data_IF_703669893524
#
_entry.id   IF_703669893524
#
_cell.length_a   1.000
_cell.length_b   1.000
_cell.length_c   1.000
_cell.angle_alpha   90.00
_cell.angle_beta   90.00
_cell.angle_gamma   90.00
#
_symmetry.space_group_name_H-M   'P 1'
#
loop_
_entity.id
_entity.type
_entity.pdbx_description
1 polymer ?
#
# COMPACT_ATOMS: atom_id res chain seq x y z
N UNK A 1 24.90 0.28 22.51
CA UNK A 1 23.53 0.18 21.83
C UNK A 1 23.46 1.15 20.73
N UNK A 2 23.45 1.07 19.34
CA UNK A 2 22.93 1.55 18.32
C UNK A 2 21.64 2.18 18.57
N UNK A 3 21.12 3.29 18.68
CA UNK A 3 19.89 4.23 18.26
C UNK A 3 19.67 3.93 17.23
N UNK A 4 18.41 3.03 17.00
CA UNK A 4 17.91 3.45 15.43
C UNK A 4 17.24 4.49 15.31
N UNK A 5 18.04 5.39 14.69
CA UNK A 5 17.32 7.04 14.65
C UNK A 5 16.37 6.93 13.48
N UNK A 6 15.06 5.97 13.50
CA UNK A 6 13.84 6.43 12.77
C UNK A 6 13.03 7.53 12.31
N UNK A 7 13.13 8.08 11.41
CA UNK A 7 12.79 9.58 11.11
C UNK A 7 11.47 9.64 11.17
N UNK A 8 10.80 8.34 11.15
CA UNK A 8 9.29 8.32 10.74
C UNK A 8 8.75 7.24 11.81
N UNK A 9 7.54 7.50 12.43
CA UNK A 9 7.13 6.33 13.27
C UNK A 9 5.30 6.14 12.61
N UNK A 10 4.88 4.67 12.94
CA UNK A 10 3.24 4.58 13.21
C UNK A 10 2.39 5.66 13.12
N UNK A 11 2.90 6.66 14.30
CA UNK A 11 1.78 7.77 14.14
C UNK A 11 1.97 8.61 13.31
N UNK A 12 2.51 8.93 11.94
CA UNK A 12 3.03 9.51 11.32
C UNK A 12 1.89 8.96 9.85
N UNK A 13 2.51 7.50 10.02
CA UNK A 13 1.45 6.73 8.99
C UNK A 13 -0.19 7.25 9.10
N UNK A 14 -0.81 6.71 10.81
CA UNK A 14 -2.02 7.29 10.96
C UNK A 14 -2.51 8.52 10.86
N UNK A 15 -1.05 9.39 11.09
CA UNK A 15 -1.91 10.85 10.78
C UNK A 15 -2.21 11.24 9.08
N UNK A 16 -1.21 10.69 8.34
CA UNK A 16 -1.52 10.86 6.84
C UNK A 16 -2.97 9.83 6.35
N UNK A 17 -3.35 8.74 6.89
CA UNK A 17 -4.41 8.23 6.50
C UNK A 17 -5.64 9.05 6.87
N UNK A 18 -5.37 9.82 8.64
CA UNK A 18 -6.59 10.55 8.45
C UNK A 18 -6.81 12.09 7.62
N UNK A 19 -5.73 12.41 6.95
CA UNK A 19 -5.79 13.73 6.04
C UNK A 19 -6.21 13.23 4.93
N UNK A 20 -5.61 11.99 4.88
CA UNK A 20 -6.07 11.35 2.87
C UNK A 20 -7.95 10.59 2.96
N UNK A 21 -8.15 10.46 4.12
CA UNK A 21 -9.41 9.59 4.40
C UNK A 21 -11.06 10.55 2.63
N UNK A 22 -10.58 11.50 3.04
CA UNK A 22 -11.56 12.40 2.00
C UNK A 22 -10.81 12.03 0.73
N UNK A 23 -9.98 12.08 0.56
CA UNK A 23 -9.12 12.56 -0.82
C UNK A 23 -8.58 11.00 -1.53
N UNK A 24 -7.98 10.38 -0.59
CA UNK A 24 -7.74 9.08 -1.42
C UNK A 24 -8.89 8.12 -1.44
N UNK A 25 -8.44 7.39 -2.87
CA UNK A 25 -9.32 6.08 -2.94
C UNK A 25 -8.61 5.09 -2.39
N UNK A 26 -9.68 4.32 -1.80
CA UNK A 26 -9.43 2.55 -1.31
C UNK A 26 -9.33 1.62 -2.57
N UNK A 27 -8.18 1.78 -3.06
CA UNK A 27 -7.94 1.02 -4.54
C UNK A 27 -8.07 -0.48 -4.31
N UNK A 28 -8.03 -1.03 -5.00
CA UNK A 28 -8.70 -2.91 -4.64
C UNK A 28 -7.76 -3.43 -4.38
N UNK A 29 -7.66 -4.58 -4.19
CA UNK A 29 -6.43 -5.64 -3.55
C UNK A 29 -7.08 -6.91 -4.71
N UNK A 30 -6.27 -7.40 -5.65
CA UNK A 30 -7.28 -8.25 -6.58
C UNK A 30 -5.83 -9.23 -6.36
N UNK A 31 -6.66 -10.67 -6.65
CA UNK A 31 -5.54 -11.84 -7.00
C UNK A 31 -5.14 -11.84 -8.28
N UNK A 32 -3.78 -12.42 -8.23
CA UNK A 32 -3.05 -12.30 -9.62
C UNK A 32 -3.35 -14.08 -10.27
N UNK A 33 -4.10 -14.85 -10.60
CA UNK A 33 -3.95 -16.42 -10.99
C UNK A 33 -2.82 -16.22 -11.92
N UNK A 34 -2.51 -15.42 -12.84
CA UNK A 34 -1.48 -15.55 -13.72
C UNK A 34 -0.17 -15.83 -12.83
N UNK A 35 0.11 -14.24 -12.18
CA UNK A 35 1.28 -14.62 -11.44
C UNK A 35 1.38 -15.76 -10.44
N UNK A 36 0.16 -15.70 -9.89
CA UNK A 36 0.31 -17.08 -8.78
C UNK A 36 0.99 -18.18 -9.67
N UNK A 37 0.37 -18.41 -10.57
CA UNK A 37 0.37 -19.57 -11.37
C UNK A 37 1.45 -19.94 -11.70
N UNK A 38 2.59 -18.55 -12.08
CA UNK A 38 3.91 -18.72 -12.54
C UNK A 38 4.77 -18.48 -11.52
N UNK A 39 4.54 -18.32 -10.55
CA UNK A 39 5.46 -17.88 -9.17
C UNK A 39 5.49 -19.38 -8.36
N UNK A 40 4.15 -20.00 -8.22
CA UNK A 40 3.81 -20.64 -7.10
C UNK A 40 3.61 -19.86 -5.80
N UNK A 41 3.57 -19.06 -5.63
CA UNK A 41 3.03 -17.93 -3.88
C UNK A 41 1.70 -17.70 -4.58
N UNK A 42 1.13 -16.90 -3.25
CA UNK A 42 0.33 -16.29 -3.45
C UNK A 42 0.51 -14.74 -3.86
N UNK A 43 -0.16 -14.26 -5.40
CA UNK A 43 0.70 -13.11 -5.62
C UNK A 43 -0.90 -11.70 -5.53
N UNK A 44 -0.98 -11.00 -5.13
CA UNK A 44 -1.87 -9.58 -4.81
C UNK A 44 -1.77 -8.78 -5.96
N UNK A 45 -2.31 -7.96 -6.56
CA UNK A 45 -2.06 -6.67 -7.22
C UNK A 45 -3.01 -5.59 -6.10
N UNK A 46 -1.76 -4.69 -5.66
CA UNK A 46 -2.39 -3.23 -5.41
C UNK A 46 -2.24 -2.20 -6.28
N UNK A 47 -4.22 -1.85 -6.81
CA UNK A 47 -4.07 -1.67 -8.10
C UNK A 47 -3.96 0.15 -7.80
N UNK A 48 -2.98 0.52 -7.41
CA UNK A 48 -2.78 2.18 -7.07
C UNK A 48 -2.75 2.89 -8.84
N UNK A 49 -3.14 2.31 -9.79
CA UNK A 49 -3.22 2.90 -10.88
C UNK A 49 -4.54 3.49 -11.16
N UNK A 50 -5.25 3.10 -10.16
CA UNK A 50 -6.86 3.33 -10.69
C UNK A 50 -6.83 4.40 -9.16
N UNK A 51 -6.06 4.77 -8.42
CA UNK A 51 -5.96 6.40 -7.41
C UNK A 51 -6.37 7.58 -8.72
N UNK A 52 -6.91 8.80 -7.62
CA UNK A 52 -7.14 9.89 -8.43
C UNK A 52 -5.69 10.46 -8.86
N UNK A 53 -5.53 10.68 -10.42
CA UNK A 53 -4.65 11.06 -11.04
C UNK A 53 -3.71 9.80 -12.09
N UNK A 54 -4.02 8.29 -11.25
CA UNK A 54 -3.49 7.70 -11.90
C UNK A 54 -1.80 7.01 -11.55
N UNK A 55 -1.91 7.41 -10.43
CA UNK A 55 -0.58 6.98 -9.75
C UNK A 55 -0.56 7.01 -7.87
#
# INVERSE_FOLDING_TARGET
MITKNVLLDITDIKKAKEILDVNARKTPLVKSFYLTSKTGGEIYLKLENMQLTGS
#
